data_IF_000959085755
#
_entry.id   IF_000959085755
#
_cell.length_a   1.000
_cell.length_b   1.000
_cell.length_c   1.000
_cell.angle_alpha   90.00
_cell.angle_beta   90.00
_cell.angle_gamma   90.00
#
_symmetry.space_group_name_H-M   'P 1'
#
loop_
_entity.id
_entity.type
_entity.pdbx_description
1 polymer ?
#
# COMPACT_ATOMS: atom_id res chain seq x y z
N UNK A 1 13.13 4.43 -14.29
CA UNK A 1 12.90 4.41 -13.28
C UNK A 1 11.50 4.54 -12.97
N UNK A 2 10.63 3.68 -11.97
CA UNK A 2 9.04 4.10 -12.15
C UNK A 2 8.78 5.09 -10.88
N UNK A 3 8.02 6.61 -11.19
CA UNK A 3 8.01 7.28 -9.64
C UNK A 3 6.26 7.33 -9.24
N UNK A 4 6.10 6.79 -8.00
CA UNK A 4 5.08 7.07 -7.29
C UNK A 4 4.77 8.12 -6.36
N UNK A 5 3.72 9.11 -6.76
CA UNK A 5 4.06 10.00 -5.86
C UNK A 5 2.50 10.20 -4.80
N UNK A 6 2.60 10.43 -3.42
CA UNK A 6 1.59 10.21 -2.48
C UNK A 6 0.97 11.56 -2.99
N UNK A 7 -0.37 11.64 -3.56
CA UNK A 7 -1.53 12.78 -3.45
C UNK A 7 -2.83 12.70 -2.25
N UNK A 8 -2.94 13.98 -2.00
CA UNK A 8 -3.91 14.47 -0.97
C UNK A 8 -4.95 15.37 -1.66
N UNK A 9 -5.11 15.08 -2.27
CA UNK A 9 -5.52 16.58 -3.37
C UNK A 9 -5.57 16.22 -5.09
N UNK A 10 -6.69 16.81 -5.66
CA UNK A 10 -7.25 16.94 -7.21
C UNK A 10 -5.72 17.75 -7.77
N UNK A 11 -5.07 18.84 -7.15
CA UNK A 11 -4.44 19.57 -7.23
C UNK A 11 -2.75 18.92 -7.45
N UNK A 12 -2.55 18.12 -6.15
CA UNK A 12 -1.51 16.96 -6.38
C UNK A 12 -1.41 15.73 -7.07
N UNK A 13 -2.34 15.68 -7.60
CA UNK A 13 -2.39 14.54 -8.84
C UNK A 13 -2.33 15.30 -10.07
N UNK A 14 -2.93 15.89 -10.62
CA UNK A 14 -2.89 16.63 -12.19
C UNK A 14 -1.40 17.38 -12.00
N UNK A 15 -0.74 17.90 -10.61
CA UNK A 15 0.80 18.05 -10.91
C UNK A 15 1.72 16.90 -11.24
N UNK A 16 1.30 15.59 -10.24
CA UNK A 16 2.07 14.39 -10.61
C UNK A 16 2.12 13.97 -11.89
N UNK A 17 0.87 14.28 -12.44
CA UNK A 17 0.67 13.57 -14.14
C UNK A 17 1.17 14.11 -15.13
N UNK A 18 1.41 15.29 -15.04
CA UNK A 18 1.78 16.26 -15.88
C UNK A 18 3.22 16.34 -16.00
N UNK A 19 4.09 16.09 -14.38
CA UNK A 19 5.68 16.07 -14.42
C UNK A 19 5.83 14.15 -14.42
N UNK A 20 4.62 13.46 -14.90
CA UNK A 20 5.07 11.96 -15.28
C UNK A 20 5.55 11.19 -14.32
N UNK A 21 5.05 11.57 -13.33
CA UNK A 21 4.80 10.45 -12.55
C UNK A 21 4.17 9.04 -12.97
N UNK A 22 4.44 7.70 -13.07
CA UNK A 22 3.79 6.56 -13.22
C UNK A 22 2.76 6.04 -12.79
N UNK A 23 2.59 6.86 -11.25
CA UNK A 23 1.38 6.54 -10.59
C UNK A 23 1.17 7.21 -9.69
N UNK A 24 0.02 7.27 -8.86
CA UNK A 24 -0.22 8.24 -7.42
C UNK A 24 -0.60 6.88 -6.46
N UNK A 25 -0.14 7.69 -5.22
CA UNK A 25 -1.31 6.66 -4.28
C UNK A 25 -1.75 7.78 -3.21
N UNK A 26 -3.43 7.86 -3.39
CA UNK A 26 -4.31 9.09 -3.18
C UNK A 26 -4.32 8.55 -1.94
N UNK A 27 -4.23 9.36 -0.71
CA UNK A 27 -4.70 8.98 0.74
C UNK A 27 -4.83 10.92 1.11
N UNK A 28 -5.36 11.03 2.28
CA UNK A 28 -5.98 12.06 2.92
C UNK A 28 -4.99 12.02 4.63
N UNK A 29 -4.75 13.84 5.14
CA UNK A 29 -3.74 13.71 6.15
C UNK A 29 -2.66 13.12 6.12
N UNK A 30 -1.90 13.55 4.75
CA UNK A 30 -0.64 13.21 4.40
C UNK A 30 0.32 13.66 5.74
N UNK A 31 0.27 14.70 6.49
CA UNK A 31 1.33 14.89 7.52
C UNK A 31 1.21 14.00 8.59
N UNK A 32 0.31 13.04 8.45
CA UNK A 32 0.28 11.93 9.45
C UNK A 32 0.45 10.55 8.83
N UNK A 33 1.43 10.76 7.95
CA UNK A 33 1.55 9.30 7.17
C UNK A 33 0.58 8.61 6.54
N UNK A 34 -0.87 9.91 6.04
CA UNK A 34 -1.73 9.74 5.74
C UNK A 34 -3.00 8.14 5.90
N UNK A 35 -3.99 8.63 5.47
CA UNK A 35 -5.29 7.80 5.93
C UNK A 35 -6.24 7.28 4.61
N UNK A 36 -6.69 6.33 4.47
CA UNK A 36 -7.88 6.25 3.98
C UNK A 36 -8.67 7.52 3.04
N UNK A 37 -8.57 8.11 2.04
CA UNK A 37 -9.31 8.84 1.05
C UNK A 37 -10.88 8.88 1.42
N UNK A 38 -11.40 9.71 1.13
CA UNK A 38 -13.17 10.05 1.14
C UNK A 38 -13.17 9.47 -0.53
N UNK A 39 -14.69 9.03 -0.39
CA UNK A 39 -14.90 9.01 -1.75
C UNK A 39 -15.49 9.88 -2.79
N UNK A 40 -15.72 10.99 -2.22
CA UNK A 40 -15.63 12.28 -2.94
C UNK A 40 -14.26 12.58 -4.22
N UNK A 41 -13.15 12.52 -3.04
CA UNK A 41 -11.93 12.69 -3.79
C UNK A 41 -11.52 11.71 -4.81
N UNK A 42 -11.60 10.30 -4.14
CA UNK A 42 -11.53 9.15 -4.81
C UNK A 42 -12.26 9.26 -6.69
N UNK A 43 -13.52 9.63 -6.25
CA UNK A 43 -14.45 9.59 -7.44
C UNK A 43 -13.78 10.61 -8.50
N UNK A 44 -13.91 12.24 -8.00
CA UNK A 44 -12.98 12.56 -8.70
C UNK A 44 -11.70 12.55 -9.62
N UNK A 45 -10.98 12.05 -8.85
CA UNK A 45 -9.85 11.68 -8.88
C UNK A 45 -10.10 10.75 -10.12
N UNK A 46 -10.79 9.68 -10.62
CA UNK A 46 -11.18 8.69 -11.61
C UNK A 46 -11.65 9.19 -12.64
N UNK A 47 -12.17 10.22 -12.33
CA UNK A 47 -13.19 10.89 -13.59
C UNK A 47 -12.53 11.99 -13.98
N UNK A 48 -11.47 12.60 -13.59
CA UNK A 48 -10.34 13.66 -14.04
C UNK A 48 -9.13 13.20 -14.61
N UNK A 49 -8.65 12.52 -14.27
CA UNK A 49 -7.24 11.87 -14.23
C UNK A 49 -6.94 10.12 -15.18
N UNK A 50 -5.73 10.30 -15.51
CA UNK A 50 -5.77 8.67 -16.63
C UNK A 50 -4.76 8.58 -16.20
N UNK A 51 -3.42 8.89 -14.63
CA UNK A 51 -3.12 8.44 -14.02
C UNK A 51 -3.26 6.95 -13.04
N UNK A 52 -2.30 6.26 -13.14
CA UNK A 52 -2.81 5.13 -12.24
C UNK A 52 -3.10 5.42 -10.89
N UNK A 53 -4.14 5.25 -10.34
CA UNK A 53 -4.22 5.20 -8.89
C UNK A 53 -4.68 4.10 -8.45
N UNK A 54 -3.21 4.32 -7.06
CA UNK A 54 -3.92 3.24 -6.40
C UNK A 54 -4.18 4.06 -4.69
N UNK A 55 -5.04 3.16 -4.21
CA UNK A 55 -5.58 3.88 -3.09
C UNK A 55 -5.08 3.29 -1.65
N UNK A 56 -4.86 4.31 -0.52
CA UNK A 56 -4.41 3.96 0.57
C UNK A 56 -5.84 3.63 1.47
N UNK A 57 -5.70 2.43 2.06
CA UNK A 57 -6.44 1.90 2.65
C UNK A 57 -5.64 1.58 4.38
N UNK A 58 -5.80 2.64 5.04
CA UNK A 58 -5.55 2.73 6.36
C UNK A 58 -6.77 3.38 7.60
N UNK A 59 -7.42 2.70 8.42
CA UNK A 59 -8.31 3.73 8.49
C UNK A 59 -8.36 4.38 9.85
N UNK A 60 -6.80 4.56 10.07
CA UNK A 60 -6.60 5.20 11.51
C UNK A 60 -5.47 6.06 11.52
N UNK A 61 -5.01 7.29 12.28
CA UNK A 61 -3.72 7.76 12.60
C UNK A 61 -2.62 7.08 13.47
N UNK A 62 -1.59 7.18 13.73
CA UNK A 62 -0.64 6.15 14.85
C UNK A 62 -0.34 4.66 13.97
N UNK A 63 -0.29 3.87 15.14
CA UNK A 63 0.26 2.63 14.46
C UNK A 63 -0.73 1.55 13.48
N UNK A 64 -0.05 0.71 13.14
CA UNK A 64 -0.85 -0.69 12.39
C UNK A 64 -1.19 -1.76 13.07
N UNK A 65 -1.73 -1.83 14.43
CA UNK A 65 -2.64 -2.99 15.26
C UNK A 65 -4.15 -2.60 15.05
N UNK A 66 -4.32 -3.00 14.35
CA UNK A 66 -5.88 -3.05 13.96
C UNK A 66 -6.64 -3.81 14.70
N UNK A 67 -7.97 -3.37 15.45
CA UNK A 67 -8.49 -3.86 16.06
C UNK A 67 -9.74 -5.37 15.01
N UNK A 68 -10.49 -6.08 15.26
CA UNK A 68 -11.51 -6.90 14.59
C UNK A 68 -12.50 -5.95 14.07
N UNK A 69 -12.83 -4.47 14.52
CA UNK A 69 -13.57 -3.80 13.57
C UNK A 69 -12.86 -2.78 13.03
N UNK A 70 -11.72 -2.38 13.06
CA UNK A 70 -10.85 -2.19 12.30
C UNK A 70 -10.78 -2.60 10.69
N UNK A 71 -10.53 -4.01 11.10
CA UNK A 71 -10.22 -5.27 9.96
C UNK A 71 -10.91 -4.75 9.38
N UNK A 72 -12.98 -4.94 9.68
CA UNK A 72 -14.01 -4.75 9.03
C UNK A 72 -13.67 -3.52 8.27
N UNK A 73 -13.23 -2.51 8.96
CA UNK A 73 -13.29 -1.16 8.45
C UNK A 73 -12.56 -1.28 7.28
N UNK A 74 -11.28 -1.65 7.08
CA UNK A 74 -10.86 -1.69 5.96
C UNK A 74 -11.30 -2.34 5.14
N UNK A 75 -11.73 -3.71 4.95
CA UNK A 75 -12.78 -4.92 4.15
C UNK A 75 -13.62 -3.52 3.45
N UNK A 76 -14.71 -2.66 4.54
CA UNK A 76 -15.60 -1.89 3.47
C UNK A 76 -15.00 -1.02 3.20
N UNK A 77 -13.93 -0.34 3.29
CA UNK A 77 -12.71 0.38 2.38
C UNK A 77 -12.72 0.13 1.12
N UNK A 78 -12.15 -1.34 0.74
CA UNK A 78 -11.39 -2.27 -0.29
C UNK A 78 -12.81 -2.07 -1.01
N UNK A 79 -13.86 -3.04 -0.35
CA UNK A 79 -14.78 -3.46 -1.39
C UNK A 79 -15.74 -1.61 -1.72
N UNK A 80 -15.50 -0.65 -1.00
CA UNK A 80 -15.73 0.54 -1.80
C UNK A 80 -15.26 1.62 -2.55
N UNK A 81 -13.66 1.38 -2.76
CA UNK A 81 -12.67 1.46 -3.41
C UNK A 81 -12.42 0.72 -4.88
N UNK A 82 -13.07 -0.61 -4.60
CA UNK A 82 -13.41 -1.31 -6.01
C UNK A 82 -14.68 -1.01 -7.04
N UNK A 83 -15.61 0.16 -6.69
CA UNK A 83 -16.06 0.43 -7.09
C UNK A 83 -16.20 1.60 -8.56
N UNK A 84 -14.80 1.92 -8.04
CA UNK A 84 -13.79 2.67 -9.03
C UNK A 84 -12.76 2.11 -9.58
N UNK A 85 -12.78 2.50 -10.83
CA UNK A 85 -11.43 2.09 -12.17
C UNK A 85 -9.65 2.76 -11.34
N UNK A 86 -9.48 1.66 -10.46
CA UNK A 86 -8.33 2.30 -9.63
C UNK A 86 -7.56 1.02 -9.96
N UNK A 87 -5.94 1.01 -10.11
CA UNK A 87 -4.92 0.49 -10.22
C UNK A 87 -4.57 -0.78 -9.54
N UNK A 88 -4.53 0.06 -8.03
CA UNK A 88 -4.02 -0.72 -7.00
C UNK A 88 -4.59 -0.33 -5.85
N UNK A 89 -4.36 -1.50 -4.81
CA UNK A 89 -4.55 -0.86 -3.09
C UNK A 89 -3.51 -1.00 -2.39
N UNK A 90 -3.60 -0.09 -1.36
CA UNK A 90 -2.24 -0.12 -0.43
C UNK A 90 -2.39 -0.27 0.69
N UNK A 91 -2.82 -1.33 1.74
CA UNK A 91 -2.85 -1.71 2.70
C UNK A 91 -1.90 -2.39 4.00
N UNK A 92 -1.72 -2.31 4.96
CA UNK A 92 -0.83 -3.14 5.74
C UNK A 92 -1.43 -3.05 7.08
N UNK A 93 -1.11 -4.51 8.03
CA UNK A 93 -1.39 -4.67 9.38
C UNK A 93 -0.18 -5.74 9.83
N UNK A 94 -0.28 -5.19 11.45
CA UNK A 94 0.76 -5.88 12.01
C UNK A 94 0.24 -6.53 13.37
N UNK A 95 0.38 -7.81 13.71
CA UNK A 95 -0.03 -8.34 14.81
C UNK A 95 0.87 -7.79 15.97
N UNK A 96 -0.06 -8.19 17.10
CA UNK A 96 0.54 -8.10 18.35
C UNK A 96 2.23 -8.35 18.65
N UNK A 97 2.78 -9.51 17.87
CA UNK A 97 4.26 -10.12 18.17
C UNK A 97 4.77 -8.92 16.62
N UNK A 98 4.45 -8.10 15.87
CA UNK A 98 5.00 -7.37 14.85
C UNK A 98 5.59 -8.03 13.46
N UNK A 99 4.16 -9.12 13.55
CA UNK A 99 4.24 -9.96 12.30
C UNK A 99 3.25 -9.68 11.35
N UNK A 100 2.88 -10.90 10.56
CA UNK A 100 1.27 -10.52 9.90
C UNK A 100 0.49 -11.84 9.87
N UNK A 101 -0.70 -11.91 9.41
CA UNK A 101 -1.54 -12.88 9.39
C UNK A 101 -1.88 -13.32 8.21
N UNK A 102 -1.38 -14.39 7.96
CA UNK A 102 -1.14 -14.50 6.32
C UNK A 102 -2.53 -15.53 5.84
N UNK A 103 -3.24 -15.35 6.93
CA UNK A 103 -4.98 -15.71 6.01
C UNK A 103 -5.67 -14.13 5.98
N UNK A 104 -5.35 -13.17 6.98
CA UNK A 104 -6.30 -12.18 5.84
C UNK A 104 -5.41 -11.85 4.83
N UNK A 105 -4.32 -11.96 4.97
CA UNK A 105 -3.10 -11.30 3.37
C UNK A 105 -3.53 -12.31 2.34
N UNK A 106 -3.93 -13.47 2.22
CA UNK A 106 -4.62 -14.06 1.15
C UNK A 106 -6.39 -13.29 1.03
N UNK A 107 -6.79 -13.69 2.01
CA UNK A 107 -8.19 -12.70 1.92
C UNK A 107 -8.28 -11.15 1.42
N UNK A 108 -7.35 -10.31 1.59
CA UNK A 108 -6.84 -8.99 1.05
C UNK A 108 -7.08 -9.64 -0.62
N UNK A 109 -5.77 -10.38 -0.92
CA UNK A 109 -5.60 -10.95 -2.26
C UNK A 109 -6.89 -11.36 -2.96
N UNK A 110 -7.58 -12.19 -2.15
CA UNK A 110 -8.53 -12.46 -2.87
C UNK A 110 -9.93 -10.82 -3.31
N UNK A 111 -9.93 -10.60 -2.65
CA UNK A 111 -10.66 -9.54 -2.60
C UNK A 111 -10.17 -8.39 -3.82
N UNK A 112 -8.93 -8.16 -4.09
CA UNK A 112 -8.53 -7.73 -4.96
C UNK A 112 -7.85 -8.01 -6.14
N UNK A 113 -8.37 -9.08 -6.29
CA UNK A 113 -7.91 -9.94 -7.81
C UNK A 113 -7.98 -8.72 -8.67
N UNK A 114 -6.98 -9.15 -9.63
CA UNK A 114 -6.90 -8.56 -10.90
C UNK A 114 -6.01 -7.20 -10.76
N UNK A 115 -5.98 -6.55 -9.20
CA UNK A 115 -5.20 -5.01 -9.06
C UNK A 115 -4.00 -5.54 -8.91
N UNK A 116 -2.97 -4.47 -8.69
CA UNK A 116 -1.91 -4.09 -7.62
C UNK A 116 -2.42 -4.29 -6.20
N UNK A 117 -1.24 -5.06 -5.56
CA UNK A 117 -1.80 -5.09 -3.99
C UNK A 117 -0.51 -4.15 -3.37
N UNK A 118 -0.59 -3.34 -2.86
CA UNK A 118 1.32 -3.08 -1.94
C UNK A 118 0.93 -3.17 -0.29
N UNK A 119 1.61 -3.51 0.00
CA UNK A 119 2.06 -3.65 1.72
C UNK A 119 2.61 -2.35 1.79
N UNK A 120 1.94 -1.71 2.68
CA UNK A 120 2.54 -0.09 2.84
C UNK A 120 3.33 -0.31 4.26
N UNK A 121 4.32 0.85 4.73
CA UNK A 121 5.40 0.83 5.73
C UNK A 121 4.99 0.05 6.96
N UNK A 122 3.90 -0.55 7.41
CA UNK A 122 3.80 -1.63 8.39
C UNK A 122 5.06 -2.76 8.37
N UNK A 123 5.53 -2.75 7.06
CA UNK A 123 6.62 -3.68 7.33
C UNK A 123 8.01 -2.78 7.70
N UNK A 124 7.98 -1.65 8.08
CA UNK A 124 9.31 -1.27 8.71
C UNK A 124 9.00 -1.72 10.43
N UNK A 125 7.91 -1.90 10.76
CA UNK A 125 7.81 -2.14 12.51
C UNK A 125 7.96 -4.24 12.53
N UNK A 126 8.29 -4.94 11.36
CA UNK A 126 7.69 -6.12 11.56
C UNK A 126 9.28 -6.75 12.14
N UNK A 127 9.51 -7.94 13.25
CA UNK A 127 10.25 -7.94 14.47
C UNK A 127 11.67 -9.06 13.22
N UNK A 128 10.54 -9.60 12.44
CA UNK A 128 11.34 -10.32 11.54
C UNK A 128 11.01 -10.17 10.08
N UNK A 129 11.61 -9.29 9.00
CA UNK A 129 11.65 -8.50 7.97
C UNK A 129 11.39 -9.76 6.85
N UNK A 130 12.44 -10.21 6.84
CA UNK A 130 12.54 -11.49 5.83
C UNK A 130 11.02 -12.52 5.72
N UNK A 131 10.97 -13.10 6.90
CA UNK A 131 9.35 -13.54 7.18
C UNK A 131 8.51 -13.48 6.74
N UNK A 132 8.34 -11.98 6.81
CA UNK A 132 6.97 -10.93 6.47
C UNK A 132 7.18 -10.96 4.90
N UNK A 133 8.19 -10.55 4.39
CA UNK A 133 8.74 -10.73 2.98
C UNK A 133 8.22 -11.93 2.18
N UNK A 134 8.77 -13.11 3.04
CA UNK A 134 8.14 -14.42 2.29
C UNK A 134 6.40 -14.46 1.98
N UNK A 135 5.89 -14.36 3.39
CA UNK A 135 4.37 -14.69 3.49
C UNK A 135 3.51 -13.58 2.70
N UNK A 136 4.40 -12.39 2.23
CA UNK A 136 3.96 -11.25 1.57
C UNK A 136 3.77 -11.72 -0.09
N UNK A 137 5.06 -12.80 -0.29
CA UNK A 137 5.40 -12.87 -1.92
C UNK A 137 4.27 -14.27 -2.06
N UNK A 138 3.96 -14.90 -1.13
CA UNK A 138 3.34 -16.22 -1.19
C UNK A 138 2.13 -15.81 -0.91
N UNK A 139 1.92 -14.95 -0.38
CA UNK A 139 0.34 -14.09 -0.62
C UNK A 139 -0.20 -13.72 -1.88
N UNK A 140 0.67 -13.25 -2.65
CA UNK A 140 0.70 -12.54 -3.55
C UNK A 140 0.32 -11.38 -3.83
N UNK A 141 1.26 -10.47 -2.70
CA UNK A 141 1.23 -9.01 -2.76
C UNK A 141 2.42 -8.69 -3.65
N UNK A 142 1.73 -7.77 -5.04
CA UNK A 142 3.00 -7.15 -5.77
C UNK A 142 4.03 -6.06 -5.64
N UNK A 143 3.89 -6.20 -4.68
CA UNK A 143 4.54 -4.76 -4.04
C UNK A 143 5.15 -4.44 -2.93
N UNK A 144 5.92 -4.20 -2.26
CA UNK A 144 6.39 -3.82 -0.80
C UNK A 144 6.69 -2.24 -0.75
N UNK A 145 6.39 -0.97 0.21
CA UNK A 145 6.59 0.03 0.49
C UNK A 145 7.15 -0.09 2.00
N UNK A 146 8.66 0.57 2.00
CA UNK A 146 9.23 -0.05 3.15
C UNK A 146 10.85 1.16 3.09
N UNK A 147 11.20 1.51 4.12
CA UNK A 147 11.96 2.52 4.43
C UNK A 147 12.89 1.66 4.37
N UNK A 148 13.40 0.53 4.90
CA UNK A 148 14.69 -0.66 5.23
C UNK A 148 14.48 -0.53 6.81
N UNK A 149 13.59 -0.57 7.46
CA UNK A 149 13.22 -0.52 8.68
C UNK A 149 14.05 0.93 9.59
N UNK A 150 14.30 1.65 8.78
CA UNK A 150 15.26 2.52 9.04
C UNK A 150 14.51 4.28 8.93
N UNK A 151 14.73 5.34 9.59
CA UNK A 151 13.85 6.76 9.36
C UNK A 151 13.87 6.97 7.65
N UNK A 152 14.69 6.94 7.28
CA UNK A 152 14.56 7.10 5.89
C UNK A 152 15.28 5.90 4.84
N UNK A 153 15.02 6.08 3.76
CA UNK A 153 14.86 4.88 2.70
C UNK A 153 16.21 4.81 2.54
N UNK A 154 17.53 6.33 2.39
CA UNK A 154 19.09 5.97 1.95
C UNK A 154 19.75 4.94 3.35
N UNK A 155 19.36 5.11 4.87
CA UNK A 155 19.84 4.46 5.65
C UNK A 155 19.64 2.47 5.41
N UNK A 156 18.22 2.55 5.25
CA UNK A 156 18.34 1.14 4.74
C UNK A 156 18.24 0.58 3.73
N UNK A 157 19.17 0.92 3.32
CA UNK A 157 19.30 0.55 1.42
C UNK A 157 19.53 -1.02 1.07
N UNK A 158 20.54 -1.53 2.10
CA UNK A 158 20.44 -3.03 1.70
C UNK A 158 19.65 -3.86 2.55
N UNK A 159 18.74 -2.91 3.29
CA UNK A 159 17.48 -4.30 3.22
C UNK A 159 16.27 -3.79 2.59
N UNK A 160 16.27 -2.95 1.56
CA UNK A 160 15.34 -2.80 0.29
C UNK A 160 16.23 -3.37 -0.48
N UNK A 161 17.39 -3.55 -1.37
CA UNK A 161 17.72 -3.89 -1.87
C UNK A 161 18.03 -5.62 -1.94
N UNK A 162 17.56 -6.14 -1.29
CA UNK A 162 17.31 -7.21 -0.32
C UNK A 162 16.22 -8.20 -1.15
N UNK A 163 14.97 -6.73 -0.64
CA UNK A 163 13.55 -6.87 -0.93
C UNK A 163 13.30 -6.92 -2.40
N UNK A 164 14.06 -6.81 -3.04
CA UNK A 164 14.66 -6.36 -5.05
C UNK A 164 14.64 -7.51 -5.24
N UNK A 165 15.64 -8.29 -5.10
CA UNK A 165 16.03 -9.54 -5.38
C UNK A 165 14.83 -10.59 -4.83
N UNK A 166 14.66 -10.99 -4.52
CA UNK A 166 14.35 -12.11 -3.70
C UNK A 166 12.98 -12.11 -4.62
N UNK A 167 11.88 -10.77 -5.22
CA UNK A 167 10.71 -10.64 -6.28
C UNK A 167 11.61 -10.67 -7.11
N UNK A 168 12.65 -10.83 -8.27
CA UNK A 168 12.96 -11.36 -9.34
C UNK A 168 13.02 -12.47 -9.23
N UNK A 169 13.72 -13.16 -8.00
CA UNK A 169 13.91 -14.82 -7.75
C UNK A 169 12.46 -15.49 -8.24
N UNK A 170 11.36 -15.10 -7.25
CA UNK A 170 9.81 -15.86 -7.64
C UNK A 170 9.51 -15.69 -9.09
N UNK A 171 9.59 -14.81 -9.61
CA UNK A 171 9.58 -14.45 -11.10
C UNK A 171 9.31 -15.71 -12.21
N UNK A 172 10.63 -16.73 -11.51
CA UNK A 172 10.85 -17.26 -12.66
C UNK A 172 10.88 -18.62 -12.92
N UNK A 173 9.56 -19.80 -11.87
CA UNK A 173 8.65 -19.85 -11.55
C UNK A 173 7.55 -20.56 -12.34
#
# INVERSE_FOLDING_TARGET
>A
MNIEVCCNSLYSIRTAEQLGASRVELCQNLLEDGITPDLELLKEACQKFHIPIHVLIRPKIGDFFYSSSDLKHIEKSIQKALQFPIAGIVVGHMNKKNGVDPVLLRHWRALTSGLDLTFHRAFDQAAKPFNVLEQLIEAGFSRLLSSGQKRGAETGILSVSYTHLRAHETSNH
#
